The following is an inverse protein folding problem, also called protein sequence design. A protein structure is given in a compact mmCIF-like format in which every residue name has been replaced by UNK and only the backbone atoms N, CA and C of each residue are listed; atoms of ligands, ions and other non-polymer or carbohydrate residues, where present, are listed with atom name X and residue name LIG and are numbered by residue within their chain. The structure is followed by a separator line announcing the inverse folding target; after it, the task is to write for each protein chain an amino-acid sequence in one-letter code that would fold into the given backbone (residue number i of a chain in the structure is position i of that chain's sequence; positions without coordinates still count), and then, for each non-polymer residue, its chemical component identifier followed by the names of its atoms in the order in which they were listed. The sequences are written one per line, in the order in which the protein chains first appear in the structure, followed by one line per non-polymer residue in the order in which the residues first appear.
data_IF_823277321404
#
_entry.id   IF_823277321404
#
_cell.length_a   1.000
_cell.length_b   1.000
_cell.length_c   1.000
_cell.angle_alpha   90.00
_cell.angle_beta   90.00
_cell.angle_gamma   90.00
#
_symmetry.space_group_name_H-M   'P 1'
#
loop_
_entity.id
_entity.type
_entity.pdbx_description
1 polymer ?
#
# COMPACT_ATOMS: atom_id res chain seq x y z
N UNK A 1 17.23 -1.44 -25.39
CA UNK A 1 17.21 -2.73 -25.07
C UNK A 1 16.43 -3.67 -23.73
N UNK A 2 15.01 -3.98 -24.26
CA UNK A 2 14.65 -4.14 -23.29
C UNK A 2 14.82 -5.95 -22.83
N UNK A 3 14.16 -6.60 -21.90
CA UNK A 3 14.47 -7.72 -21.62
C UNK A 3 13.37 -8.76 -22.45
N UNK A 4 13.35 -9.96 -23.34
CA UNK A 4 11.95 -10.39 -23.43
C UNK A 4 11.27 -11.26 -22.17
N UNK A 5 9.99 -11.20 -21.89
CA UNK A 5 9.44 -12.02 -20.81
C UNK A 5 8.61 -12.96 -21.52
N UNK A 6 9.00 -14.06 -21.25
CA UNK A 6 8.46 -15.51 -21.63
C UNK A 6 6.86 -15.78 -20.54
N UNK A 7 5.78 -15.36 -20.64
CA UNK A 7 5.04 -15.27 -20.05
C UNK A 7 3.73 -15.19 -20.15
N UNK A 8 2.61 -15.30 -19.31
CA UNK A 8 1.79 -14.86 -19.65
C UNK A 8 1.34 -12.87 -18.61
N UNK A 9 0.39 -12.37 -18.77
CA UNK A 9 0.22 -11.14 -17.74
C UNK A 9 -0.84 -12.19 -16.59
N UNK A 10 -0.86 -11.21 -15.92
CA UNK A 10 -1.50 -11.50 -14.56
C UNK A 10 -2.75 -11.03 -14.82
N UNK A 11 -3.34 -10.43 -15.66
CA UNK A 11 -4.77 -10.17 -16.32
C UNK A 11 -5.34 -10.71 -17.17
N UNK A 12 -4.54 -11.45 -17.98
CA UNK A 12 -5.05 -12.55 -18.69
C UNK A 12 -4.68 -14.38 -17.89
N UNK A 13 -4.37 -14.21 -17.31
CA UNK A 13 -5.13 -15.36 -15.99
C UNK A 13 -5.89 -15.15 -15.11
N UNK A 14 -6.13 -14.14 -14.32
CA UNK A 14 -7.14 -13.85 -13.57
C UNK A 14 -8.61 -13.97 -14.68
N UNK A 15 -8.62 -13.38 -16.11
CA UNK A 15 -9.73 -13.45 -17.24
C UNK A 15 -9.88 -14.58 -17.25
N UNK A 16 -8.80 -15.59 -17.45
CA UNK A 16 -8.81 -16.72 -17.70
C UNK A 16 -9.44 -18.06 -16.73
N UNK A 17 -9.24 -17.44 -15.10
CA UNK A 17 -9.61 -18.34 -14.27
C UNK A 17 -10.74 -18.08 -13.40
N UNK A 18 -11.09 -16.24 -13.65
CA UNK A 18 -12.15 -16.14 -12.48
C UNK A 18 -11.43 -15.08 -11.60
N UNK A 19 -12.08 -15.75 -10.49
CA UNK A 19 -11.24 -15.55 -8.74
C UNK A 19 -10.00 -16.92 -9.01
N UNK A 20 -9.07 -16.52 -7.81
CA UNK A 20 -8.34 -17.12 -7.53
C UNK A 20 -8.51 -17.96 -6.39
N UNK A 21 -7.52 -18.96 -5.75
CA UNK A 21 -7.58 -19.19 -4.72
C UNK A 21 -6.83 -17.91 -4.02
N UNK A 22 -7.16 -17.99 -2.56
CA UNK A 22 -6.69 -17.34 -1.58
C UNK A 22 -5.08 -17.34 -1.31
N UNK A 23 -4.76 -18.79 -1.47
CA UNK A 23 -3.19 -19.41 -1.61
C UNK A 23 -2.58 -18.85 -2.72
N UNK A 24 -3.01 -18.85 -3.75
CA UNK A 24 -1.95 -18.32 -5.07
C UNK A 24 -1.74 -17.14 -5.17
N UNK A 25 -3.21 -16.01 -4.46
CA UNK A 25 -3.23 -14.55 -4.53
C UNK A 25 -2.53 -14.27 -3.75
N UNK A 26 -1.77 -14.65 -2.56
CA UNK A 26 -0.82 -14.53 -1.48
C UNK A 26 0.23 -14.64 -2.25
N UNK A 27 0.20 -16.05 -2.46
CA UNK A 27 2.13 -16.32 -3.03
C UNK A 27 2.18 -15.16 -4.48
N UNK A 28 1.24 -15.13 -5.48
CA UNK A 28 1.86 -14.15 -5.94
C UNK A 28 1.82 -12.88 -5.42
N UNK A 29 1.11 -11.86 -4.57
CA UNK A 29 1.38 -10.60 -3.64
C UNK A 29 2.65 -10.77 -2.99
N UNK A 30 3.04 -11.98 -2.40
CA UNK A 30 3.98 -11.76 -1.46
C UNK A 30 5.92 -11.92 -2.93
N UNK A 31 5.48 -12.05 -3.73
CA UNK A 31 6.46 -12.02 -5.17
C UNK A 31 6.41 -10.67 -4.99
N UNK A 32 4.99 -9.88 -5.76
CA UNK A 32 4.97 -8.66 -5.91
C UNK A 32 5.65 -7.49 -5.01
N UNK A 33 5.17 -8.06 -3.96
CA UNK A 33 5.75 -6.95 -2.70
C UNK A 33 7.51 -6.78 -2.42
N UNK A 34 7.91 -8.22 -2.81
CA UNK A 34 9.12 -8.22 -2.82
C UNK A 34 10.03 -7.73 -3.68
N UNK A 35 9.13 -7.67 -5.03
CA UNK A 35 9.77 -6.78 -6.13
C UNK A 35 9.90 -5.54 -5.84
N UNK A 36 8.70 -5.31 -5.51
CA UNK A 36 8.26 -3.63 -4.62
C UNK A 36 9.24 -3.19 -3.88
N UNK A 37 9.71 -3.96 -2.62
CA UNK A 37 10.63 -3.19 -1.69
C UNK A 37 12.17 -3.28 -2.11
N UNK A 38 12.16 -4.52 -3.13
CA UNK A 38 13.09 -3.91 -3.56
C UNK A 38 13.75 -2.72 -4.33
N UNK A 39 12.33 -1.87 -5.24
CA UNK A 39 12.70 -0.70 -5.98
C UNK A 39 12.34 0.54 -5.24
N UNK A 40 11.70 0.18 -3.95
CA UNK A 40 11.36 1.38 -3.08
C UNK A 40 12.69 1.79 -2.20
N UNK A 41 13.37 0.76 -2.39
CA UNK A 41 14.94 0.90 -1.40
C UNK A 41 16.02 1.32 -2.48
N UNK A 42 15.43 1.54 -3.56
CA UNK A 42 16.39 2.19 -4.68
C UNK A 42 15.93 4.00 -4.76
N UNK A 43 14.60 4.09 -4.20
CA UNK A 43 14.01 5.08 -4.14
C UNK A 43 13.33 5.36 -5.71
N UNK A 44 12.72 4.02 -6.50
CA UNK A 44 11.84 3.85 -7.00
C UNK A 44 10.64 3.74 -6.79
N UNK A 45 9.58 4.43 -7.15
CA UNK A 45 8.25 4.10 -7.26
C UNK A 45 7.64 3.68 -8.67
N UNK A 46 7.01 2.59 -8.68
CA UNK A 46 6.17 2.44 -9.60
C UNK A 46 5.05 3.26 -10.37
N UNK A 47 4.54 3.39 -9.65
CA UNK A 47 2.82 4.26 -10.22
C UNK A 47 2.19 3.66 -11.06
N UNK A 48 1.85 2.53 -11.79
CA UNK A 48 1.60 2.12 -12.00
C UNK A 48 1.14 0.13 -11.74
N UNK A 49 0.79 0.13 -10.83
CA UNK A 49 0.63 -1.29 -10.26
C UNK A 49 -0.47 -1.80 -11.11
N UNK A 50 -0.66 -2.56 -11.88
CA UNK A 50 -1.68 -2.72 -12.68
C UNK A 50 -1.56 -4.91 -12.92
N UNK A 51 -2.91 -5.48 -12.89
CA UNK A 51 -2.50 -6.84 -13.84
C UNK A 51 -1.96 -7.09 -14.77
N UNK A 52 -2.14 -6.07 -15.60
CA UNK A 52 -1.24 -5.94 -16.74
C UNK A 52 0.52 -5.74 -17.02
N UNK A 53 0.77 -5.35 -16.15
CA UNK A 53 2.10 -4.80 -15.82
C UNK A 53 2.79 -6.67 -15.03
N UNK A 54 1.97 -7.18 -14.96
CA UNK A 54 2.48 -8.69 -13.85
C UNK A 54 2.48 -9.69 -14.11
N UNK A 55 3.70 -10.01 -14.90
CA UNK A 55 3.95 -11.61 -15.99
C UNK A 55 4.03 -12.09 -14.95
N UNK A 56 3.46 -13.64 -15.38
CA UNK A 56 3.54 -14.82 -14.82
C UNK A 56 3.90 -16.05 -15.67
N UNK A 57 5.21 -16.57 -15.36
CA UNK A 57 6.38 -17.37 -16.06
C UNK A 57 5.63 -18.89 -15.92
N UNK A 58 6.55 -19.70 -16.69
CA UNK A 58 5.68 -20.59 -16.83
C UNK A 58 6.29 -21.69 -15.06
N UNK A 59 7.24 -21.38 -14.73
CA UNK A 59 8.03 -21.73 -13.39
C UNK A 59 6.84 -21.04 -12.27
N UNK A 60 5.92 -20.73 -12.41
CA UNK A 60 4.67 -20.19 -11.54
C UNK A 60 5.39 -18.59 -10.84
N UNK A 61 7.27 -18.19 -10.87
CA UNK A 61 7.48 -16.95 -10.40
C UNK A 61 6.73 -15.57 -11.64
N UNK A 62 6.67 -14.33 -10.94
CA UNK A 62 6.29 -13.37 -10.95
C UNK A 62 7.32 -12.29 -11.20
N UNK A 63 6.89 -11.28 -12.65
CA UNK A 63 7.89 -10.23 -12.82
C UNK A 63 6.94 -9.11 -13.07
N UNK A 64 7.56 -8.31 -12.21
CA UNK A 64 7.05 -6.54 -12.21
C UNK A 64 7.65 -5.77 -13.47
N UNK A 65 7.29 -5.55 -14.45
CA UNK A 65 7.41 -4.85 -15.57
C UNK A 65 6.69 -2.91 -15.82
N UNK A 66 7.25 -2.49 -16.70
CA UNK A 66 6.78 -0.97 -16.78
C UNK A 66 6.79 -0.32 -15.56
N UNK A 67 8.16 -0.61 -15.07
CA UNK A 67 8.05 0.71 -14.03
C UNK A 67 8.07 2.10 -14.52
N UNK A 68 7.27 2.79 -14.02
CA UNK A 68 6.80 3.97 -14.72
C UNK A 68 7.46 4.94 -14.93
N UNK A 69 9.10 4.92 -15.53
CA UNK A 69 9.57 6.30 -15.87
C UNK A 69 9.34 6.94 -17.14
N UNK A 70 7.86 6.96 -17.35
CA UNK A 70 7.30 7.67 -18.24
C UNK A 70 5.75 8.89 -17.47
N UNK A 71 6.18 8.98 -15.95
CA UNK A 71 5.36 9.63 -15.25
C UNK A 71 5.95 11.10 -14.25
N UNK A 72 7.54 11.56 -14.98
CA UNK A 72 7.33 12.56 -14.71
C UNK A 72 7.31 13.70 -15.07
N UNK A 73 6.79 14.55 -16.04
CA UNK A 73 6.61 14.99 -17.09
C UNK A 73 4.84 15.80 -16.35
N UNK A 74 5.47 16.63 -15.78
CA UNK A 74 4.26 17.44 -15.24
C UNK A 74 3.35 18.21 -16.30
N UNK A 75 2.54 18.15 -16.79
CA UNK A 75 1.89 19.12 -17.83
C UNK A 75 1.55 18.40 -19.28
N UNK A 76 0.36 17.73 -18.62
CA UNK A 76 -0.03 17.51 -20.60
C UNK A 76 -1.48 16.63 -20.07
N UNK A 77 -2.78 17.73 -20.41
CA UNK A 77 -3.80 17.33 -20.27
C UNK A 77 -3.76 16.55 -21.50
N UNK A 78 -3.30 14.95 -21.31
CA UNK A 78 -3.94 14.23 -22.70
C UNK A 78 -5.01 13.45 -22.83
N UNK A 79 -5.68 13.66 -23.59
CA UNK A 79 -6.71 13.00 -23.93
C UNK A 79 -7.41 11.50 -23.36
N UNK A 80 -7.98 10.92 -22.67
CA UNK A 80 -7.80 9.70 -22.31
C UNK A 80 -7.64 8.36 -23.54
N UNK A 81 -6.96 8.06 -23.60
CA UNK A 81 -6.87 6.77 -24.85
C UNK A 81 -7.28 5.72 -24.14
N UNK A 82 -7.74 4.62 -24.58
CA UNK A 82 -8.10 3.40 -24.11
C UNK A 82 -7.35 3.03 -23.35
N UNK A 83 -6.28 2.71 -23.67
CA UNK A 83 -4.92 2.39 -22.54
C UNK A 83 -5.05 3.42 -21.18
N UNK A 84 -5.62 4.31 -20.89
CA UNK A 84 -5.82 4.63 -19.79
C UNK A 84 -6.87 4.63 -19.23
N UNK A 85 -8.03 4.17 -20.07
CA UNK A 85 -9.03 4.34 -19.47
C UNK A 85 -9.36 2.64 -18.46
N UNK A 86 -8.45 1.32 -19.16
CA UNK A 86 -7.62 0.37 -18.14
C UNK A 86 -7.21 0.88 -16.95
N UNK A 87 -5.92 1.48 -16.88
CA UNK A 87 -5.38 1.92 -15.92
C UNK A 87 -5.99 2.77 -14.71
N UNK A 88 -7.09 3.78 -14.95
CA UNK A 88 -7.90 4.09 -13.43
C UNK A 88 -8.30 3.09 -12.62
N UNK A 89 -8.57 2.33 -12.69
CA UNK A 89 -8.82 0.73 -11.93
C UNK A 89 -8.28 0.71 -10.79
N UNK A 90 -6.99 1.03 -10.82
CA UNK A 90 -5.91 0.63 -10.15
C UNK A 90 -4.83 2.06 -9.43
N UNK A 91 -5.55 3.17 -9.71
CA UNK A 91 -4.85 4.43 -9.58
C UNK A 91 -5.23 4.27 -7.53
N UNK A 92 -4.52 4.73 -6.93
CA UNK A 92 -4.43 5.91 -5.87
C UNK A 92 -5.03 6.68 -5.79
N UNK A 93 -6.14 7.22 -4.60
CA UNK A 93 -7.00 8.54 -4.50
C UNK A 93 -5.86 9.36 -4.90
N UNK A 94 -4.59 9.94 -3.97
CA UNK A 94 -3.74 10.22 -4.26
C UNK A 94 -3.62 11.10 -5.82
N UNK A 95 -3.35 9.66 -6.28
CA UNK A 95 -3.14 10.44 -7.81
C UNK A 95 -4.05 10.19 -8.45
N UNK A 96 -5.37 10.13 -8.66
CA UNK A 96 -6.53 10.50 -8.92
C UNK A 96 -6.88 11.72 -8.90
N UNK A 97 -6.46 12.80 -7.72
CA UNK A 97 -6.49 14.10 -7.13
C UNK A 97 -5.35 14.93 -7.86
N UNK A 98 -4.28 14.36 -8.16
CA UNK A 98 -3.33 14.84 -8.75
C UNK A 98 -1.91 15.22 -7.46
N UNK A 99 -2.29 14.45 -6.01
CA UNK A 99 -1.49 14.96 -4.97
C UNK A 99 0.38 14.50 -5.38
N UNK A 100 0.82 14.59 -4.44
CA UNK A 100 1.82 13.73 -4.27
C UNK A 100 1.77 12.68 -3.77
N UNK A 101 2.66 11.58 -4.61
CA UNK A 101 2.43 10.40 -5.05
C UNK A 101 4.07 9.33 -4.58
N UNK A 102 4.23 8.84 -3.43
CA UNK A 102 4.93 7.82 -2.71
C UNK A 102 5.02 6.49 -2.64
N UNK A 103 5.42 5.39 -2.07
CA UNK A 103 5.74 4.16 -2.39
C UNK A 103 3.86 3.50 -2.07
N UNK A 104 3.61 4.33 -1.00
CA UNK A 104 2.50 3.54 -0.92
C UNK A 104 0.80 3.82 -1.79
N UNK A 105 1.26 4.66 -2.93
CA UNK A 105 0.48 4.15 -3.89
C UNK A 105 0.38 3.27 -4.60
N UNK A 106 1.60 2.40 -4.32
CA UNK A 106 1.93 1.16 -5.16
C UNK A 106 1.34 0.24 -4.63
N UNK A 107 1.24 0.37 -3.03
CA UNK A 107 0.59 -0.31 -2.02
C UNK A 107 -0.81 -0.71 -2.35
N UNK A 108 -1.59 0.46 -2.07
CA UNK A 108 -2.91 0.86 -2.56
C UNK A 108 -3.36 0.23 -4.03
N UNK A 109 -2.30 0.35 -4.95
CA UNK A 109 -3.18 -0.30 -6.02
C UNK A 109 -2.51 -1.85 -6.25
N UNK A 110 -1.92 -1.90 -5.37
CA UNK A 110 -0.90 -3.94 -4.95
C UNK A 110 -2.60 -4.29 -4.19
N UNK A 111 -3.28 -3.86 -3.51
CA UNK A 111 -4.66 -3.73 -2.61
C UNK A 111 -5.31 -4.22 -3.61
N UNK A 112 -6.00 -3.23 -4.88
CA UNK A 112 -6.83 -3.58 -5.35
C UNK A 112 -6.38 -4.43 -6.32
N UNK A 113 -5.63 -4.88 -6.96
CA UNK A 113 -4.87 -6.12 -7.79
C UNK A 113 -5.13 -7.28 -6.47
N UNK A 114 -5.05 -7.98 -5.75
CA UNK A 114 -5.03 -9.06 -4.71
C UNK A 114 -6.47 -8.77 -4.45
N UNK A 115 -7.47 -7.54 -4.30
CA UNK A 115 -8.82 -7.93 -4.87
C UNK A 115 -9.67 -8.67 -5.61
N UNK A 116 -8.96 -7.61 -6.84
CA UNK A 116 -9.21 -8.41 -8.04
C UNK A 116 -8.92 -9.88 -8.45
N UNK A 117 -7.86 -10.48 -7.89
CA UNK A 117 -7.75 -11.65 -7.68
C UNK A 117 -8.36 -12.87 -7.12
N UNK A 118 -9.13 -11.88 -6.17
CA UNK A 118 -9.92 -12.64 -4.83
C UNK A 118 -11.56 -12.98 -5.42
N UNK A 119 -12.11 -11.53 -5.67
CA UNK A 119 -13.19 -11.50 -6.19
C UNK A 119 -13.50 -11.53 -7.60
N UNK A 120 -12.06 -11.79 -8.64
CA UNK A 120 -12.59 -12.24 -10.04
C UNK A 120 -13.25 -11.04 -10.92
N UNK A 121 -13.24 -9.72 -10.25
CA UNK A 121 -13.14 -8.16 -10.82
C UNK A 121 -12.60 -7.09 -9.97
N UNK A 122 -12.70 -5.96 -10.29
CA UNK A 122 -12.48 -4.70 -9.70
C UNK A 122 -13.49 -4.42 -8.72
N UNK A 123 -12.72 -3.98 -7.71
CA UNK A 123 -13.64 -3.10 -6.70
C UNK A 123 -14.50 -2.05 -6.89
N UNK A 124 -14.05 -1.03 -8.00
CA UNK A 124 -14.85 -0.38 -8.24
C UNK A 124 -14.89 -0.07 -9.88
N UNK A 125 -16.22 0.16 -10.71
CA UNK A 125 -16.49 -0.22 -11.91
C UNK A 125 -17.52 0.80 -12.21
N UNK A 126 -17.21 1.74 -13.26
CA UNK A 126 -18.69 2.53 -13.87
C UNK A 126 -18.12 2.59 -15.16
N UNK A 127 -19.27 3.34 -16.01
CA UNK A 127 -19.62 3.55 -17.21
C UNK A 127 -18.07 4.86 -17.97
N UNK A 128 -17.67 5.56 -16.77
CA UNK A 128 -16.30 6.55 -17.22
C UNK A 128 -15.45 6.37 -16.78
N UNK A 129 -14.08 6.87 -17.12
CA UNK A 129 -13.15 6.67 -15.96
C UNK A 129 -12.66 8.00 -15.28
N UNK A 130 -13.74 8.85 -15.46
CA UNK A 130 -13.93 9.78 -14.55
C UNK A 130 -14.85 9.40 -13.16
N UNK A 131 -15.42 8.60 -13.60
CA UNK A 131 -16.60 8.28 -12.10
C UNK A 131 -15.82 7.11 -11.66
N UNK A 132 -14.75 6.32 -11.93
CA UNK A 132 -14.22 4.80 -11.67
C UNK A 132 -13.03 5.98 -10.78
N UNK A 133 -12.54 6.98 -11.25
CA UNK A 133 -11.64 7.59 -10.47
C UNK A 133 -12.24 8.05 -9.30
N UNK A 134 -13.59 8.77 -9.19
CA UNK A 134 -13.74 9.45 -8.13
C UNK A 134 -14.22 8.14 -7.22
N UNK A 135 -14.87 7.19 -7.69
CA UNK A 135 -14.84 6.21 -6.46
C UNK A 135 -13.86 5.62 -5.99
N UNK A 136 -12.63 5.39 -6.32
CA UNK A 136 -11.33 5.53 -6.12
C UNK A 136 -11.28 6.08 -4.79
N UNK A 137 -10.99 7.41 -4.68
CA UNK A 137 -11.15 8.69 -3.90
C UNK A 137 -12.36 8.19 -2.83
N UNK A 138 -13.52 8.16 -3.50
CA UNK A 138 -14.59 8.58 -1.78
C UNK A 138 -15.41 6.91 -1.97
N UNK A 139 -15.68 5.97 -2.47
CA UNK A 139 -16.41 4.65 -2.33
C UNK A 139 -15.79 3.77 -1.26
N UNK A 140 -16.51 3.14 -0.46
CA UNK A 140 -15.88 2.17 0.09
C UNK A 140 -16.10 0.46 -1.22
N UNK A 141 -15.23 -0.27 -1.25
CA UNK A 141 -15.38 -1.48 -1.72
C UNK A 141 -16.24 -2.70 -1.20
N UNK A 142 -17.01 -3.40 -1.88
CA UNK A 142 -17.53 -4.53 -1.23
C UNK A 142 -16.57 -5.33 -0.47
N UNK A 143 -17.16 -5.57 0.47
CA UNK A 143 -16.67 -6.69 1.30
C UNK A 143 -16.07 -8.25 0.67
N UNK A 144 -14.75 -8.58 0.72
CA UNK A 144 -14.53 -9.77 -0.05
C UNK A 144 -15.00 -11.14 0.67
N UNK A 145 -15.54 -10.88 1.90
CA UNK A 145 -15.78 -12.12 2.11
C UNK A 145 -17.49 -12.19 2.55
N UNK A 146 -18.49 -10.73 1.81
CA UNK A 146 -19.55 -11.29 1.36
C UNK A 146 -19.71 -11.59 -0.34
N UNK A 147 -18.76 -11.41 -1.07
CA UNK A 147 -18.76 -11.69 -2.30
C UNK A 147 -17.94 -13.31 -2.48
N UNK A 148 -17.46 -14.19 -1.49
CA UNK A 148 -16.75 -15.26 -0.70
C UNK A 148 -16.53 -15.81 0.31
N UNK A 149 -17.40 -16.10 0.95
CA UNK A 149 -17.17 -16.48 2.47
C UNK A 149 -15.66 -17.49 3.16
N UNK A 150 -15.19 -18.18 1.74
CA UNK A 150 -14.22 -19.05 2.02
C UNK A 150 -13.09 -18.24 1.99
N UNK A 151 -12.73 -16.56 2.11
CA UNK A 151 -11.71 -15.82 2.40
C UNK A 151 -11.25 -16.06 3.49
N UNK A 152 -10.15 -16.29 4.12
CA UNK A 152 -10.04 -16.23 5.56
C UNK A 152 -9.63 -14.49 5.61
N UNK A 153 -10.05 -14.36 6.85
CA UNK A 153 -10.57 -12.63 7.54
C UNK A 153 -9.42 -11.87 7.89
N UNK A 154 -8.52 -12.46 8.18
CA UNK A 154 -7.00 -11.58 7.78
C UNK A 154 -6.45 -11.61 5.91
N UNK A 155 -6.87 -12.26 5.33
CA UNK A 155 -6.84 -11.58 3.79
C UNK A 155 -7.30 -10.54 3.45
N UNK A 156 -9.12 -10.50 3.97
CA UNK A 156 -9.52 -9.77 4.14
C UNK A 156 -9.26 -8.43 4.11
N UNK A 157 -8.69 -8.44 5.63
CA UNK A 157 -8.29 -7.12 6.56
C UNK A 157 -6.74 -6.81 5.54
N UNK A 158 -5.77 -7.47 5.20
CA UNK A 158 -4.62 -7.42 4.63
C UNK A 158 -5.42 -6.52 3.37
N UNK A 159 -6.39 -6.79 2.26
CA UNK A 159 -6.96 -6.06 1.20
C UNK A 159 -7.38 -4.80 1.60
N UNK A 160 -8.51 -4.28 2.50
CA UNK A 160 -9.45 -3.48 3.19
C UNK A 160 -7.67 -2.37 3.87
N UNK A 161 -7.10 -2.74 4.50
CA UNK A 161 -6.28 -1.84 4.81
C UNK A 161 -5.05 -1.32 3.77
N UNK A 162 -4.17 -2.70 3.21
CA UNK A 162 -3.59 -1.76 1.83
C UNK A 162 -4.77 -0.75 0.89
N UNK A 163 -6.17 -1.15 1.14
CA UNK A 163 -6.85 -0.25 0.49
C UNK A 163 -7.33 0.55 0.81
N UNK A 164 -6.88 2.06 2.11
CA UNK A 164 -7.65 3.15 2.57
C UNK A 164 -7.16 3.76 1.94
N UNK A 165 -7.87 4.72 2.29
CA UNK A 165 -7.90 6.22 1.09
C UNK A 165 -7.10 7.23 1.44
N UNK A 166 -6.83 7.02 2.78
CA UNK A 166 -5.36 8.04 3.39
C UNK A 166 -4.27 7.27 3.35
N UNK A 167 -3.43 7.88 2.91
CA UNK A 167 -2.45 6.64 2.46
C UNK A 167 -1.55 6.68 4.22
N UNK A 168 -1.47 7.58 5.11
CA UNK A 168 -1.28 7.36 6.24
C UNK A 168 -1.92 6.33 7.25
N UNK A 169 -3.32 5.67 6.75
CA UNK A 169 -3.89 4.98 7.36
C UNK A 169 -3.38 3.43 6.43
N UNK A 170 -2.65 3.38 5.61
CA UNK A 170 -2.10 2.36 5.16
C UNK A 170 -0.97 1.29 5.72
N UNK A 171 -0.34 0.18 4.95
CA UNK A 171 0.85 -0.19 5.04
C UNK A 171 2.12 1.19 4.78
N UNK A 172 2.70 1.26 5.53
CA UNK A 172 3.54 2.47 5.41
C UNK A 172 5.00 1.95 4.34
N UNK A 173 5.03 0.56 4.01
CA UNK A 173 6.37 -0.02 3.09
C UNK A 173 5.34 -1.20 2.63
N UNK A 174 6.40 -1.92 1.67
CA UNK A 174 6.01 -2.92 1.38
C UNK A 174 6.35 -4.13 1.92
N UNK A 175 7.25 -3.83 3.03
CA UNK A 175 7.54 -5.02 3.79
C UNK A 175 6.71 -5.13 5.31
N UNK A 176 5.77 -4.23 5.66
CA UNK A 176 5.09 -4.39 6.95
C UNK A 176 3.59 -5.24 6.20
N UNK A 177 3.46 -5.09 4.81
CA UNK A 177 2.39 -5.38 4.25
C UNK A 177 2.71 -6.93 3.86
N UNK A 178 3.96 -7.04 3.53
CA UNK A 178 4.69 -8.91 3.36
C UNK A 178 4.51 -9.38 5.02
N UNK A 179 4.91 -8.84 5.91
CA UNK A 179 4.80 -9.53 7.18
C UNK A 179 3.29 -9.92 7.34
N UNK A 180 2.20 -9.20 7.31
CA UNK A 180 0.88 -9.85 7.66
C UNK A 180 0.47 -10.47 6.60
N UNK A 181 1.18 -10.80 5.16
CA UNK A 181 0.51 -11.39 4.11
C UNK A 181 1.35 -12.77 4.69
N UNK A 182 2.68 -13.14 5.41
CA UNK A 182 3.82 -14.30 5.77
C UNK A 182 3.21 -15.11 6.86
N UNK A 183 2.35 -13.83 7.45
CA UNK A 183 1.69 -13.97 9.13
C UNK A 183 0.27 -15.32 8.35
N UNK A 184 -0.55 -14.74 7.55
CA UNK A 184 -2.43 -15.53 7.30
C UNK A 184 -1.20 -16.67 6.88
N UNK A 185 -0.44 -16.70 5.57
CA UNK A 185 0.03 -17.45 5.12
C UNK A 185 0.44 -18.89 5.88
N UNK A 186 1.32 -18.43 7.24
CA UNK A 186 1.54 -19.51 7.79
C UNK A 186 0.35 -20.01 9.05
N UNK A 187 -0.84 -18.96 9.09
CA UNK A 187 -1.57 -19.74 10.02
C UNK A 187 -2.87 -18.51 9.39
N UNK A 188 -3.61 -19.15 8.63
CA UNK A 188 -4.86 -19.36 8.33
C UNK A 188 -6.25 -18.51 8.95
N UNK A 189 -6.04 -18.18 10.57
CA UNK A 189 -7.25 -17.87 11.44
C UNK A 189 -6.76 -17.04 11.80
N UNK A 190 -5.33 -16.29 10.89
CA UNK A 190 -4.67 -14.88 11.94
C UNK A 190 -5.56 -13.61 11.50
N UNK A 191 -5.95 -12.71 12.91
CA UNK A 191 -6.37 -11.41 12.15
C UNK A 191 -5.79 -10.81 12.50
N UNK A 192 -6.09 -9.27 12.40
CA UNK A 192 -5.79 -8.10 12.66
C UNK A 192 -6.35 -7.04 12.98
N UNK A 193 -5.82 -6.13 13.68
CA UNK A 193 -6.61 -4.95 14.43
C UNK A 193 -5.56 -3.88 14.24
N UNK A 194 -6.51 -2.72 12.89
CA UNK A 194 -5.49 -2.17 12.57
C UNK A 194 -5.70 -0.68 13.17
N UNK A 195 -6.63 -0.76 14.37
CA UNK A 195 -7.33 0.58 15.14
C UNK A 195 -6.51 1.28 15.53
N UNK A 196 -5.05 0.92 16.08
CA UNK A 196 -4.39 1.58 16.33
C UNK A 196 -3.01 2.80 16.19
N UNK A 197 -3.58 2.38 15.03
CA UNK A 197 -2.89 3.75 13.71
C UNK A 197 -3.89 5.19 13.67
N UNK A 198 -5.05 5.08 14.45
CA UNK A 198 -5.35 6.41 14.09
C UNK A 198 -5.60 7.13 15.55
N UNK A 199 -4.17 7.81 15.43
CA UNK A 199 -4.33 9.06 16.36
C UNK A 199 -4.83 10.19 15.78
N UNK A 200 -5.77 9.98 16.23
CA UNK A 200 -6.48 11.72 15.61
C UNK A 200 -5.77 13.23 16.19
N UNK A 201 -5.34 12.83 17.19
CA UNK A 201 -4.55 14.05 17.97
C UNK A 201 -2.75 14.13 17.60
N UNK A 202 -2.57 15.24 17.15
CA UNK A 202 -1.25 15.51 17.27
C UNK A 202 -0.94 15.23 18.86
N UNK A 203 0.34 14.57 18.53
CA UNK A 203 1.17 14.53 20.01
C UNK A 203 1.99 15.59 20.52
N UNK A 204 1.32 16.38 21.50
CA UNK A 204 1.86 17.60 22.59
C UNK A 204 2.96 17.14 23.23
N UNK A 205 3.87 17.32 22.76
CA UNK A 205 5.59 17.30 23.44
C UNK A 205 5.00 17.92 24.92
N UNK A 206 5.02 17.05 25.45
CA UNK A 206 5.26 17.64 26.90
C UNK A 206 6.65 17.36 27.07
N UNK A 207 6.91 19.15 27.32
CA UNK A 207 8.28 19.52 27.63
C UNK A 207 7.98 18.79 29.02
N UNK A 208 8.97 18.22 30.04
CA UNK A 208 9.27 17.91 31.12
C UNK A 208 10.25 18.73 31.58
N UNK A 209 9.63 20.50 31.97
CA UNK A 209 10.95 20.97 32.54
C UNK A 209 11.59 20.45 33.43
N UNK A 210 13.26 20.00 33.55
CA UNK A 210 13.67 19.40 34.17
C UNK A 210 13.63 20.68 35.54
N UNK A 211 13.25 20.60 36.52
CA UNK A 211 13.68 21.56 37.62
C UNK A 211 14.81 21.50 37.98
N UNK A 212 15.88 21.71 37.62
CA UNK A 212 17.23 21.84 38.46
C UNK A 212 17.07 22.50 40.19
N UNK A 213 16.81 21.76 40.77
CA UNK A 213 17.32 22.04 42.60
C UNK A 213 18.24 22.65 42.43
N UNK A 214 18.38 24.14 42.80
CA UNK A 214 19.38 25.04 43.32
C UNK A 214 20.19 23.94 44.80
N UNK A 215 21.40 23.56 44.46
CA UNK A 215 22.29 23.34 45.79
C UNK A 215 22.31 24.39 46.74
N UNK A 216 22.23 24.02 47.72
CA UNK A 216 22.54 24.88 49.14
C UNK A 216 23.74 25.78 48.77
N UNK A 217 24.32 26.63 48.75
CA UNK A 217 25.17 27.34 48.91
C UNK A 217 26.16 27.40 50.22
N UNK A 218 27.11 27.24 50.40
CA UNK A 218 27.53 26.70 51.92
C UNK A 218 27.94 29.34 52.63
N UNK A 219 27.65 28.71 54.10
CA UNK A 219 27.75 29.96 54.55
C UNK A 219 29.07 30.54 54.60
N UNK A 220 29.54 31.56 54.08
CA UNK A 220 30.79 32.01 54.71
C UNK A 220 30.37 33.08 55.26
N UNK A 221 30.58 33.09 56.58
CA UNK A 221 30.36 33.92 57.83
C UNK A 221 30.90 33.89 58.85
N UNK A 222 32.45 33.76 59.12
CA UNK A 222 33.10 33.98 60.83
C UNK A 222 34.28 33.98 60.25
N UNK A 223 34.84 35.49 60.32
CA UNK A 223 35.99 35.61 60.81
C UNK A 223 36.47 35.79 62.44
N UNK A 224 37.08 35.18 62.89
CA UNK A 224 37.09 35.75 63.81
C UNK A 224 38.49 36.88 64.43
N UNK A 225 37.78 38.17 65.18
CA UNK A 225 38.83 39.31 66.02
C UNK A 225 39.95 38.55 66.32
N UNK A 226 41.26 39.26 66.19
CA UNK A 226 42.23 38.69 66.88
C UNK A 226 42.35 40.08 67.86
N UNK A 227 43.06 39.89 68.84
CA UNK A 227 43.71 41.02 69.85
C UNK A 227 44.48 41.68 69.49
#
# INVERSE_FOLDING_TARGET
VMEYVDGITLKEYIQKQGAITWNDALYFTTQILRALQHAHDKGIVHRDIKPQNIMLLADGHIKVTDFGIARFSRSETKTLTENAIGSVHYISPEQAKGEFTDERADIYSLGVVLYEMLAGRVPFDADSAVSVALMQVQADAKRLIDINPDIPRGVEQICAHAMEKNPANRYQSATEMLFDVEEVIKNPATTFDYSYFVDEEPTKYVIKTVNHTEKPQPDLRSEPEQP
#
